data_IF_977685494213
#
_entry.id   IF_977685494213
#
_cell.length_a   1.000
_cell.length_b   1.000
_cell.length_c   1.000
_cell.angle_alpha   90.00
_cell.angle_beta   90.00
_cell.angle_gamma   90.00
#
_symmetry.space_group_name_H-M   'P 1'
#
loop_
_entity.id
_entity.type
_entity.pdbx_description
1 polymer ?
#
# COMPACT_ATOMS: atom_id res chain seq x y z
N UNK A 1 -5.55 -14.75 -7.53
CA UNK A 1 -6.57 -15.80 -7.50
C UNK A 1 -7.57 -16.06 -7.03
N UNK A 2 -8.94 -15.43 -6.90
CA UNK A 2 -10.14 -15.49 -6.19
C UNK A 2 -10.99 -16.77 -6.86
N UNK A 3 -11.37 -17.65 -5.92
CA UNK A 3 -12.26 -19.00 -6.37
C UNK A 3 -13.07 -19.78 -5.38
N UNK A 4 -14.06 -19.98 -6.41
CA UNK A 4 -15.19 -20.86 -5.61
C UNK A 4 -15.03 -22.20 -5.52
N UNK A 5 -13.34 -22.53 -5.57
CA UNK A 5 -13.35 -23.87 -5.91
C UNK A 5 -13.13 -24.38 -4.39
N UNK A 6 -14.01 -25.41 -3.29
CA UNK A 6 -13.78 -25.79 -1.96
C UNK A 6 -11.85 -26.59 -2.05
N UNK A 7 -11.23 -25.70 -1.43
CA UNK A 7 -9.73 -26.61 -0.94
C UNK A 7 -9.84 -28.12 -0.09
N UNK A 8 -8.92 -28.08 -0.23
CA UNK A 8 -8.62 -29.44 1.07
C UNK A 8 -8.66 -29.31 1.88
N UNK A 9 -9.59 -30.15 3.30
CA UNK A 9 -9.09 -29.58 4.59
C UNK A 9 -9.28 -28.09 5.10
N UNK A 10 -9.06 -27.72 5.99
CA UNK A 10 -9.40 -26.16 6.61
C UNK A 10 -8.48 -25.56 5.79
N UNK A 11 -7.87 -25.51 4.57
CA UNK A 11 -7.31 -24.07 3.55
C UNK A 11 -8.62 -23.33 3.10
N UNK A 12 -8.49 -22.32 3.23
CA UNK A 12 -9.10 -21.21 2.59
C UNK A 12 -8.17 -19.94 1.98
N UNK A 13 -6.99 -20.42 1.62
CA UNK A 13 -6.21 -19.39 0.90
C UNK A 13 -4.70 -20.05 1.16
N UNK A 14 -3.83 -19.73 -0.11
CA UNK A 14 -2.60 -19.73 0.31
C UNK A 14 -1.48 -19.52 -0.78
N UNK A 15 -0.13 -18.87 0.07
CA UNK A 15 0.82 -18.03 -0.86
C UNK A 15 1.70 -18.59 -0.93
N UNK A 16 2.98 -18.35 -1.58
CA UNK A 16 4.35 -18.27 -1.24
C UNK A 16 4.78 -17.50 -0.14
N UNK A 17 5.70 -17.97 0.37
CA UNK A 17 6.45 -16.95 1.01
C UNK A 17 7.64 -15.77 1.10
N UNK A 18 7.66 -14.76 1.14
CA UNK A 18 8.92 -13.92 0.52
C UNK A 18 8.98 -13.85 -0.69
N UNK A 19 7.82 -13.52 -1.51
CA UNK A 19 7.56 -14.01 -3.31
C UNK A 19 7.36 -12.45 -3.97
N UNK A 20 7.30 -11.59 -3.09
CA UNK A 20 6.40 -10.22 -3.76
C UNK A 20 7.35 -10.08 -4.95
N UNK A 21 7.30 -9.52 -5.86
CA UNK A 21 7.80 -9.12 -7.04
C UNK A 21 8.35 -10.11 -7.99
N UNK A 22 8.28 -11.75 -7.50
CA UNK A 22 8.82 -12.93 -7.72
C UNK A 22 7.96 -13.06 -8.99
N UNK A 23 8.56 -13.19 -10.46
CA UNK A 23 7.77 -13.31 -11.85
C UNK A 23 6.70 -14.81 -11.40
N UNK A 24 7.12 -15.36 -10.88
CA UNK A 24 6.75 -16.61 -10.84
C UNK A 24 5.97 -17.50 -9.21
N UNK A 25 6.45 -16.53 -8.16
CA UNK A 25 6.30 -16.63 -7.05
C UNK A 25 5.17 -15.14 -5.95
N UNK A 26 5.04 -14.64 -6.85
CA UNK A 26 4.46 -13.21 -6.51
C UNK A 26 2.86 -13.42 -6.40
N UNK A 27 2.40 -14.73 -6.28
CA UNK A 27 0.70 -15.34 -6.77
C UNK A 27 0.24 -15.61 -4.77
N UNK A 28 -1.13 -15.74 -4.97
CA UNK A 28 -1.54 -16.25 -3.79
C UNK A 28 -3.19 -16.57 -4.72
N UNK A 29 -3.59 -17.56 -4.10
CA UNK A 29 -5.07 -17.80 -4.37
C UNK A 29 -5.88 -17.75 -3.00
N UNK A 30 -7.06 -17.83 -3.01
CA UNK A 30 -7.88 -17.35 -2.04
C UNK A 30 -9.12 -17.65 -2.37
N UNK A 31 -9.70 -18.69 -1.28
CA UNK A 31 -11.16 -19.03 -1.49
C UNK A 31 -12.32 -18.22 -1.18
N UNK A 32 -13.32 -17.52 -2.12
CA UNK A 32 -14.57 -17.24 -1.95
C UNK A 32 -15.92 -17.73 -0.76
N UNK A 33 -15.41 -18.12 0.12
CA UNK A 33 -15.80 -19.25 1.04
C UNK A 33 -16.79 -18.55 2.04
N UNK A 34 -17.18 -17.19 1.59
CA UNK A 34 -18.30 -16.72 2.64
C UNK A 34 -18.74 -15.57 2.00
N UNK A 35 -20.08 -15.17 1.66
CA UNK A 35 -20.79 -13.75 1.17
C UNK A 35 -20.45 -13.05 2.00
N UNK A 36 -19.83 -12.74 3.21
CA UNK A 36 -19.22 -11.44 4.05
C UNK A 36 -17.69 -11.75 3.70
N UNK A 37 -17.71 -10.18 2.13
CA UNK A 37 -16.17 -9.76 1.71
C UNK A 37 -15.30 -9.66 2.51
N UNK A 38 -15.86 -9.34 3.99
CA UNK A 38 -14.85 -8.29 5.13
C UNK A 38 -14.10 -9.71 5.24
N UNK A 39 -14.42 -11.10 5.29
CA UNK A 39 -13.91 -12.57 6.01
C UNK A 39 -13.13 -13.18 4.51
N UNK A 40 -13.32 -12.94 3.25
CA UNK A 40 -12.77 -13.20 2.08
C UNK A 40 -11.28 -11.95 1.94
N UNK A 41 -11.18 -10.77 2.33
CA UNK A 41 -10.52 -9.56 2.48
C UNK A 41 -9.28 -9.66 3.65
N UNK A 42 -10.03 -10.66 4.64
CA UNK A 42 -8.87 -10.98 5.76
C UNK A 42 -8.18 -11.57 5.24
N UNK A 43 -8.68 -12.87 4.42
CA UNK A 43 -8.29 -14.01 3.95
C UNK A 43 -6.89 -13.10 2.68
N UNK A 44 -7.17 -12.48 1.46
CA UNK A 44 -6.41 -12.03 1.03
C UNK A 44 -5.69 -10.98 1.06
N UNK A 45 -5.54 -10.65 2.81
CA UNK A 45 -4.68 -9.82 3.40
C UNK A 45 -3.42 -10.87 4.50
N UNK A 46 -4.01 -11.94 4.65
CA UNK A 46 -3.14 -12.81 5.00
C UNK A 46 -2.22 -13.56 4.09
N UNK A 47 -3.01 -13.87 2.66
CA UNK A 47 -1.89 -14.86 1.83
C UNK A 47 -1.03 -13.61 1.07
N UNK A 48 -1.06 -12.29 1.58
CA UNK A 48 -0.33 -10.97 0.57
C UNK A 48 0.55 -11.09 1.50
N UNK A 49 0.42 -11.08 2.97
CA UNK A 49 1.14 -10.80 4.31
C UNK A 49 2.13 -12.18 3.65
N UNK A 50 1.88 -13.32 3.55
CA UNK A 50 3.28 -14.24 3.60
C UNK A 50 3.86 -14.15 2.06
N UNK A 51 3.23 -13.30 1.05
CA UNK A 51 3.72 -12.93 -0.50
C UNK A 51 5.32 -11.73 0.43
N UNK A 52 4.37 -10.89 1.34
CA UNK A 52 5.33 -9.76 1.97
C UNK A 52 6.35 -10.42 2.67
N UNK A 53 6.27 -11.54 3.03
CA UNK A 53 7.64 -12.35 4.03
C UNK A 53 6.86 -12.34 5.64
N UNK A 54 6.01 -12.67 5.65
CA UNK A 54 5.23 -12.48 7.16
C UNK A 54 4.84 -13.89 7.05
N UNK A 55 5.42 -14.61 8.72
CA UNK A 55 4.74 -15.54 8.85
C UNK A 55 3.61 -15.54 10.05
N UNK A 56 2.84 -16.75 10.36
CA UNK A 56 1.53 -17.21 11.05
C UNK A 56 2.01 -16.47 12.54
N UNK A 57 1.08 -16.37 13.45
CA UNK A 57 1.29 -15.45 14.53
C UNK A 57 1.40 -16.80 15.66
N UNK A 58 2.53 -16.66 16.64
CA UNK A 58 2.53 -17.89 18.01
C UNK A 58 2.04 -16.52 19.08
N UNK A 59 1.72 -17.85 20.06
CA UNK A 59 1.51 -17.04 21.81
C UNK A 59 2.31 -16.03 21.85
N UNK A 60 3.60 -15.49 21.33
CA UNK A 60 4.04 -14.49 21.88
C UNK A 60 3.50 -13.01 21.14
N UNK A 61 3.00 -12.99 20.09
CA UNK A 61 2.92 -12.21 19.41
C UNK A 61 1.68 -11.53 19.56
N UNK A 62 2.26 -10.52 19.49
CA UNK A 62 1.05 -8.91 20.45
C UNK A 62 -0.16 -8.48 19.44
N UNK A 63 -1.23 -8.74 19.99
CA UNK A 63 -2.26 -8.30 19.46
C UNK A 63 -3.67 -7.14 20.10
N UNK A 64 -3.77 -6.12 19.70
CA UNK A 64 -4.64 -5.28 20.11
C UNK A 64 -6.21 -5.94 20.75
N UNK A 65 -7.06 -6.57 20.19
CA UNK A 65 -8.33 -7.22 20.40
C UNK A 65 -7.50 -8.64 19.50
N UNK A 66 -8.01 -10.02 19.96
CA UNK A 66 -7.86 -11.14 20.27
C UNK A 66 -6.81 -11.59 18.47
N UNK A 67 -6.87 -12.44 17.96
CA UNK A 67 -6.13 -12.89 16.86
C UNK A 67 -5.91 -11.74 15.95
N UNK A 68 -4.91 -11.71 15.20
CA UNK A 68 -4.65 -11.11 14.41
C UNK A 68 -4.40 -11.38 13.03
N UNK A 69 -4.53 -10.73 11.72
CA UNK A 69 -4.17 -11.00 10.05
C UNK A 69 -3.56 -12.66 10.13
N UNK A 70 -2.37 -12.52 10.78
CA UNK A 70 -1.67 -14.09 10.35
C UNK A 70 -1.73 -15.28 11.37
N UNK A 71 -3.25 -15.01 12.22
CA UNK A 71 -3.20 -16.03 13.07
C UNK A 71 -3.47 -17.38 11.97
N UNK A 72 -3.29 -18.70 12.38
CA UNK A 72 -2.96 -19.58 11.60
C UNK A 72 -3.89 -20.71 11.43
N UNK A 73 -5.48 -20.25 12.03
CA UNK A 73 -6.97 -20.60 12.09
C UNK A 73 -7.79 -20.14 11.40
N UNK A 74 -8.74 -20.62 11.05
CA UNK A 74 -9.96 -20.09 10.13
C UNK A 74 -10.73 -19.50 11.30
N UNK A 75 -11.18 -18.01 11.11
CA UNK A 75 -12.32 -17.12 11.97
C UNK A 75 -13.55 -16.87 11.18
N UNK A 76 -14.54 -16.72 11.84
CA UNK A 76 -15.64 -15.98 11.79
C UNK A 76 -15.61 -14.76 11.82
N UNK A 77 -15.09 -14.26 12.13
CA UNK A 77 -14.69 -12.57 12.44
C UNK A 77 -13.39 -12.32 11.74
N UNK A 78 -13.53 -11.32 10.83
CA UNK A 78 -12.42 -11.03 10.00
C UNK A 78 -11.21 -10.05 10.88
N UNK A 79 -10.22 -9.89 11.10
CA UNK A 79 -8.88 -9.65 11.21
C UNK A 79 -8.45 -8.30 10.36
N UNK A 80 -8.26 -6.90 11.43
CA UNK A 80 -7.46 -5.75 10.27
C UNK A 80 -6.51 -5.38 11.19
N UNK A 81 -5.44 -5.98 12.23
CA UNK A 81 -4.48 -5.35 12.64
C UNK A 81 -3.65 -6.73 12.88
N UNK A 82 -2.34 -5.71 12.01
CA UNK A 82 -1.32 -6.83 12.16
C UNK A 82 -0.44 -6.90 13.34
N UNK A 83 0.49 -8.02 13.87
CA UNK A 83 0.75 -8.42 15.03
C UNK A 83 2.26 -7.62 14.98
N UNK A 84 2.47 -7.74 16.22
CA UNK A 84 3.49 -6.72 16.58
C UNK A 84 4.71 -7.59 16.17
N UNK A 85 5.04 -9.16 16.03
CA UNK A 85 5.78 -9.85 15.25
C UNK A 85 5.69 -9.66 13.64
N UNK A 86 4.47 -10.22 13.01
CA UNK A 86 4.11 -9.47 11.86
C UNK A 86 4.81 -8.24 11.10
N UNK A 87 4.65 -6.87 12.02
CA UNK A 87 5.68 -5.81 11.52
C UNK A 87 7.04 -6.21 11.54
N UNK A 88 7.50 -6.54 12.53
CA UNK A 88 9.06 -7.01 12.95
C UNK A 88 9.62 -7.88 11.72
N UNK A 89 8.65 -8.14 11.01
CA UNK A 89 8.94 -9.65 10.03
C UNK A 89 8.78 -8.83 8.91
N UNK A 90 7.97 -7.84 8.55
CA UNK A 90 7.69 -7.37 7.56
C UNK A 90 9.29 -6.43 7.44
N UNK A 91 9.39 -5.66 8.29
CA UNK A 91 10.92 -4.32 8.03
C UNK A 91 11.31 -5.45 7.81
N UNK A 92 12.21 -6.58 8.44
CA UNK A 92 13.35 -7.39 8.30
C UNK A 92 12.98 -7.97 6.70
N UNK A 93 12.08 -8.05 6.45
CA UNK A 93 11.95 -8.87 4.76
C UNK A 93 12.03 -7.48 4.03
N UNK A 94 11.81 -6.22 4.19
CA UNK A 94 11.63 -5.08 3.30
C UNK A 94 13.46 -4.56 3.38
N UNK A 95 14.19 -4.64 4.34
CA UNK A 95 15.47 -4.09 4.51
C UNK A 95 16.65 -5.38 4.34
N UNK A 96 16.12 -6.53 3.91
CA UNK A 96 16.67 -7.73 3.57
C UNK A 96 16.42 -7.94 1.98
N UNK A 97 15.43 -7.84 1.57
CA UNK A 97 15.26 -8.31 -0.27
C UNK A 97 15.22 -7.00 -0.66
N UNK A 98 14.61 -6.06 -0.22
CA UNK A 98 14.56 -4.93 -0.98
C UNK A 98 13.49 -5.20 -2.52
N UNK A 99 12.35 -5.32 -2.01
CA UNK A 99 11.38 -5.45 -3.54
C UNK A 99 11.23 -4.23 -4.32
N UNK A 100 11.77 -3.98 -5.41
CA UNK A 100 11.99 -2.73 -6.18
C UNK A 100 10.58 -2.55 -6.88
N UNK A 101 9.40 -3.50 -7.00
CA UNK A 101 8.31 -3.43 -7.63
C UNK A 101 7.09 -2.71 -7.22
N UNK A 102 7.54 -2.63 -5.40
CA UNK A 102 6.58 -2.46 -4.78
C UNK A 102 7.04 -1.00 -3.99
N UNK A 103 8.06 0.22 -4.90
CA UNK A 103 8.45 1.22 -5.11
C UNK A 103 7.59 2.40 -5.35
N UNK A 104 7.26 1.54 -6.73
CA UNK A 104 6.84 3.04 -7.60
C UNK A 104 4.92 2.88 -7.50
N UNK A 105 4.84 4.47 -6.79
CA UNK A 105 3.55 4.83 -7.28
C UNK A 105 2.67 4.43 -8.45
N UNK A 106 1.60 3.62 -8.45
CA UNK A 106 0.93 3.70 -9.58
C UNK A 106 -0.03 4.93 -10.08
N UNK A 107 -0.02 4.87 -11.49
CA UNK A 107 -0.84 6.22 -12.13
C UNK A 107 -2.19 6.36 -12.03
N UNK A 108 -3.00 7.34 -11.51
CA UNK A 108 -4.08 7.55 -11.41
C UNK A 108 -5.11 6.08 -12.40
N UNK A 109 -4.87 6.61 -13.28
CA UNK A 109 -4.99 5.77 -14.87
C UNK A 109 -4.94 4.45 -14.86
N UNK A 110 -4.05 4.05 -14.20
CA UNK A 110 -3.65 2.71 -13.82
C UNK A 110 -4.85 1.77 -12.66
N UNK A 111 -5.06 2.88 -11.76
CA UNK A 111 -6.47 1.94 -10.89
C UNK A 111 -7.56 1.85 -11.39
N UNK A 112 -7.83 0.74 -11.64
CA UNK A 112 -9.21 -0.13 -12.46
C UNK A 112 -10.33 0.39 -11.47
N UNK A 113 -9.68 0.01 -9.90
CA UNK A 113 -11.12 0.03 -9.27
C UNK A 113 -12.47 1.78 -8.97
N UNK A 114 -12.96 1.67 -8.36
CA UNK A 114 -13.94 3.07 -8.37
C UNK A 114 -13.18 4.04 -7.42
N UNK A 115 -13.12 5.34 -7.50
CA UNK A 115 -12.11 6.13 -6.75
C UNK A 115 -12.91 6.43 -5.12
N UNK A 116 -12.16 6.39 -4.50
CA UNK A 116 -12.59 6.17 -3.00
C UNK A 116 -11.96 7.29 -2.05
N UNK A 117 -12.44 8.51 -1.98
CA UNK A 117 -12.19 9.51 -1.37
C UNK A 117 -11.55 9.15 0.34
N UNK A 118 -10.61 9.68 0.46
CA UNK A 118 -9.65 9.35 2.11
C UNK A 118 -8.85 7.71 1.58
N UNK A 119 -8.95 6.86 1.09
CA UNK A 119 -7.81 5.98 0.96
C UNK A 119 -6.56 6.16 0.82
N UNK A 120 -5.99 7.59 1.24
CA UNK A 120 -4.49 7.73 0.57
C UNK A 120 -3.98 7.38 -0.77
N UNK A 121 -4.83 7.30 -1.13
CA UNK A 121 -4.06 6.79 -2.71
C UNK A 121 -5.11 7.94 -3.58
N UNK A 122 -4.42 9.10 -4.82
CA UNK A 122 -5.01 9.95 -5.38
C UNK A 122 -5.82 9.16 -6.29
N UNK A 123 -7.17 9.07 -6.60
CA UNK A 123 -7.97 8.05 -7.70
C UNK A 123 -8.22 9.35 -8.72
N UNK A 124 -8.61 8.48 -10.16
CA UNK A 124 -9.41 9.52 -11.01
C UNK A 124 -10.22 10.69 -10.28
N UNK A 125 -10.03 11.92 -10.65
CA UNK A 125 -11.23 12.74 -10.54
C UNK A 125 -10.41 13.48 -8.39
N UNK A 126 -9.20 13.14 -8.41
CA UNK A 126 -9.29 13.31 -7.10
C UNK A 126 -7.93 14.75 -7.12
N UNK A 127 -7.97 15.78 -6.51
CA UNK A 127 -6.61 16.32 -6.40
C UNK A 127 -6.20 16.51 -5.27
N UNK A 128 -6.12 15.64 -4.50
CA UNK A 128 -5.27 14.66 -2.96
C UNK A 128 -5.97 13.89 -2.60
N UNK A 129 -5.63 12.70 -1.86
CA UNK A 129 -6.12 12.33 -0.84
C UNK A 129 -5.01 11.77 0.40
N UNK A 130 -5.50 12.60 1.93
CA UNK A 130 -4.68 12.68 2.64
C UNK A 130 -5.63 11.65 4.15
N UNK A 131 -5.89 10.81 3.65
CA UNK A 131 -6.98 9.92 4.36
C UNK A 131 -8.50 10.71 5.12
N UNK A 132 -8.46 9.89 6.30
CA UNK A 132 -9.50 10.10 6.35
C UNK A 132 -10.12 11.39 7.47
N UNK A 133 -11.01 12.57 7.53
CA UNK A 133 -10.67 13.81 8.02
C UNK A 133 -10.36 13.85 9.45
N UNK A 134 -10.49 12.82 10.09
CA UNK A 134 -9.87 12.33 11.44
C UNK A 134 -8.49 12.03 11.62
N UNK A 135 -8.03 11.25 9.96
CA UNK A 135 -6.85 11.08 10.39
C UNK A 135 -5.67 12.11 9.63
N UNK A 136 -6.41 12.82 8.49
CA UNK A 136 -6.29 14.28 7.73
C UNK A 136 -5.07 15.34 8.21
N UNK A 137 -3.93 15.11 8.03
CA UNK A 137 -2.88 16.33 9.02
C UNK A 137 -2.40 17.11 7.92
N UNK A 138 -2.88 17.00 6.26
CA UNK A 138 -2.99 18.24 5.21
C UNK A 138 -3.09 19.11 5.72
N UNK A 139 -2.57 20.76 5.78
CA UNK A 139 -3.17 21.67 5.72
C UNK A 139 -3.79 22.30 4.28
N UNK A 140 -3.49 21.40 3.60
CA UNK A 140 -3.46 21.50 1.69
C UNK A 140 -4.80 20.57 1.39
N UNK A 141 -4.64 19.68 1.52
CA UNK A 141 -6.30 18.61 0.57
C UNK A 141 -7.43 18.93 1.81
N UNK A 142 -8.60 19.06 1.39
CA UNK A 142 -9.56 18.74 2.08
C UNK A 142 -10.13 17.48 1.82
N UNK A 143 -9.93 16.53 3.10
CA UNK A 143 -10.13 14.81 3.70
C UNK A 143 -11.67 14.71 3.42
N UNK A 144 -12.84 15.41 3.13
CA UNK A 144 -14.10 15.35 3.05
C UNK A 144 -14.32 15.01 1.48
N UNK A 145 -13.55 15.79 0.60
CA UNK A 145 -13.94 16.05 -1.15
C UNK A 145 -13.14 15.93 -1.67
N UNK A 146 -11.72 15.42 -1.25
CA UNK A 146 -9.88 14.99 -2.06
C UNK A 146 -10.35 16.21 -3.14
N UNK A 147 -10.47 17.28 -2.43
CA UNK A 147 -10.12 18.47 -3.33
C UNK A 147 -9.05 19.54 -2.65
N UNK A 148 -7.99 20.02 -3.41
CA UNK A 148 -7.48 21.05 -2.82
C UNK A 148 -7.66 22.37 -2.37
N UNK A 149 -7.61 22.64 -1.12
CA UNK A 149 -8.20 23.82 -0.35
C UNK A 149 -7.68 24.97 -0.82
N UNK A 150 -8.77 26.22 -0.85
CA UNK A 150 -8.06 27.67 -1.30
C UNK A 150 -6.90 28.06 -1.69
N UNK A 151 -6.24 28.09 -2.83
CA UNK A 151 -4.87 28.47 -2.85
C UNK A 151 -4.25 27.60 -2.48
N UNK A 152 -3.95 26.23 -2.84
CA UNK A 152 -3.25 24.99 -2.76
C UNK A 152 -3.33 25.12 -4.51
N UNK A 153 -1.75 24.43 -4.70
CA UNK A 153 -1.29 24.20 -5.78
C UNK A 153 -0.78 22.77 -6.13
N UNK A 154 -0.89 22.31 -4.68
CA UNK A 154 -0.27 20.98 -4.50
C UNK A 154 -0.98 20.38 -2.87
N UNK A 155 -0.71 18.70 -2.90
CA UNK A 155 -0.70 18.64 -1.43
C UNK A 155 -0.07 17.47 -1.26
N UNK A 156 0.69 16.71 -1.85
CA UNK A 156 2.03 15.48 -1.32
C UNK A 156 2.42 15.63 -3.04
N UNK A 157 3.71 14.93 -2.78
CA UNK A 157 4.47 14.78 -4.03
C UNK A 157 6.31 15.59 -3.65
N UNK A 158 7.03 15.00 -3.81
CA UNK A 158 8.54 15.54 -3.94
C UNK A 158 8.37 17.04 -4.64
N UNK A 159 7.86 17.34 -5.75
CA UNK A 159 8.12 18.86 -5.96
C UNK A 159 7.13 19.94 -5.51
N UNK A 160 6.15 19.38 -3.99
CA UNK A 160 5.64 20.19 -3.68
C UNK A 160 6.09 20.71 -1.77
N UNK A 161 6.04 22.18 -2.12
CA UNK A 161 6.30 23.01 -0.71
C UNK A 161 5.32 23.88 0.05
N UNK A 162 4.83 23.36 0.91
CA UNK A 162 3.34 24.45 1.72
C UNK A 162 2.70 24.68 0.83
N UNK A 163 1.84 23.51 0.21
CA UNK A 163 1.08 23.52 -1.23
C UNK A 163 0.90 24.48 -1.62
N UNK A 164 2.62 24.59 -2.52
CA UNK A 164 2.93 24.83 -3.64
C UNK A 164 3.57 24.33 -4.66
N UNK A 165 3.89 24.72 -5.64
CA UNK A 165 4.78 23.64 -6.20
C UNK A 165 6.08 24.46 -6.35
N UNK A 166 7.56 23.44 -5.57
CA UNK A 166 8.84 24.40 -5.22
C UNK A 166 9.01 24.36 -7.06
N UNK A 167 10.01 25.70 -6.54
CA UNK A 167 10.83 26.27 -8.11
C UNK A 167 11.09 25.65 -8.97
N UNK A 168 11.06 25.83 -10.13
CA UNK A 168 11.99 25.35 -11.38
C UNK A 168 13.13 24.68 -11.23
N UNK A 169 13.73 23.84 -11.10
CA UNK A 169 15.34 23.49 -11.04
C UNK A 169 15.60 22.73 -9.36
N UNK A 170 14.44 22.92 -8.70
CA UNK A 170 14.69 22.60 -7.52
C UNK A 170 14.97 21.02 -7.09
N UNK A 171 15.82 20.35 -6.84
CA UNK A 171 16.24 19.17 -6.89
C UNK A 171 14.92 18.32 -6.17
N UNK A 172 14.28 17.25 -6.34
CA UNK A 172 13.60 16.47 -6.28
C UNK A 172 13.42 15.06 -6.28
N UNK A 173 14.79 14.28 -7.17
CA UNK A 173 15.44 13.35 -6.80
C UNK A 173 16.92 13.38 -6.84
N UNK A 174 17.60 12.40 -5.59
CA UNK A 174 18.96 12.82 -5.68
C UNK A 174 19.79 11.16 -7.16
N UNK A 175 20.46 11.24 -7.81
CA UNK A 175 21.00 10.40 -8.27
C UNK A 175 21.84 9.19 -7.09
N UNK A 176 21.30 8.14 -7.52
CA UNK A 176 21.62 6.82 -6.38
C UNK A 176 22.98 6.45 -6.65
N UNK A 177 23.70 6.32 -7.71
CA UNK A 177 25.16 6.31 -8.04
C UNK A 177 25.72 6.73 -9.09
N UNK A 178 26.67 7.07 -9.83
CA UNK A 178 27.24 7.26 -10.83
C UNK A 178 26.59 6.90 -12.56
N UNK A 179 25.93 6.24 -12.53
CA UNK A 179 25.12 5.97 -13.54
C UNK A 179 23.86 6.20 -13.56
N UNK A 180 23.35 7.07 -12.42
CA UNK A 180 21.79 7.66 -12.26
C UNK A 180 21.74 9.56 -12.17
N UNK A 181 20.83 9.82 -12.96
CA UNK A 181 20.71 11.48 -13.08
C UNK A 181 20.02 11.74 -12.09
N UNK A 182 20.17 12.83 -10.84
CA UNK A 182 19.39 13.83 -10.53
C UNK A 182 18.08 14.38 -11.25
N UNK A 183 17.08 14.48 -11.04
CA UNK A 183 15.55 14.96 -11.67
C UNK A 183 14.84 16.39 -10.44
N UNK A 184 14.75 17.06 -11.14
CA UNK A 184 14.27 18.58 -11.02
C UNK A 184 13.22 18.77 -10.92
N UNK A 185 12.16 19.94 -10.38
CA UNK A 185 11.22 19.98 -10.65
C UNK A 185 10.97 21.23 -11.52
N UNK A 186 9.78 20.99 -12.42
CA UNK A 186 9.57 21.61 -13.58
C UNK A 186 9.11 23.02 -13.04
N UNK A 187 8.44 23.53 -11.63
CA UNK A 187 8.01 24.45 -11.11
C UNK A 187 6.63 24.96 -11.50
N UNK A 188 5.79 23.83 -12.06
CA UNK A 188 3.89 23.29 -12.87
C UNK A 188 3.95 22.52 -12.28
N UNK A 189 4.45 21.62 -11.82
CA UNK A 189 4.00 20.11 -11.07
C UNK A 189 4.03 20.04 -9.65
N UNK A 190 3.36 19.18 -9.03
CA UNK A 190 3.87 18.62 -7.77
C UNK A 190 4.72 17.25 -8.08
N UNK A 191 4.66 16.28 -9.10
CA UNK A 191 5.29 15.55 -9.38
C UNK A 191 6.94 15.43 -9.90
N UNK A 192 7.56 14.92 -9.04
CA UNK A 192 9.00 14.79 -9.95
C UNK A 192 9.27 13.85 -10.90
N UNK A 193 10.07 14.09 -11.85
CA UNK A 193 9.82 13.90 -13.39
C UNK A 193 10.39 12.14 -13.45
N UNK A 194 10.30 11.78 -14.04
CA UNK A 194 10.47 10.45 -14.28
C UNK A 194 11.90 9.94 -14.03
N UNK A 195 12.25 9.07 -13.09
CA UNK A 195 13.55 8.33 -12.77
C UNK A 195 14.44 8.15 -14.42
N UNK A 196 15.22 9.16 -14.18
CA UNK A 196 16.69 8.75 -16.33
C UNK A 196 17.31 8.33 -15.15
N UNK A 197 18.22 7.26 -15.83
CA UNK A 197 19.21 6.35 -15.25
C UNK A 197 20.40 7.10 -16.70
#
# INVERSE_FOLDING_TARGET
LLTRIDFIEDTIGLAYGSTICNPIGSVAVIQDYNNRISLVASVMAHELGHNLGIRHDSDSCICTAGPCVMYPGISFTPFYEFSSCSVQQLQKYLLRDRPQCILNKPLSTDIITPSVCGNHLVDVGEECDCGSPQDCQSACCDARTCKLKHKAQCDSEECCEKCKFKKAGAKCRAAKDDCDLPEFCTGRSAECPTDSF
#
